data_IF_349336953705
#
_entry.id   IF_349336953705
#
_cell.length_a   1.000
_cell.length_b   1.000
_cell.length_c   1.000
_cell.angle_alpha   90.00
_cell.angle_beta   90.00
_cell.angle_gamma   90.00
#
_symmetry.space_group_name_H-M   'P 1'
#
loop_
_entity.id
_entity.type
_entity.pdbx_description
1 polymer ?
#
# COMPACT_ATOMS: atom_id res chain seq x y z
N UNK A 1 -18.90 0.72 -26.87
CA UNK A 1 -19.20 0.88 -25.87
C UNK A 1 -18.24 1.38 -24.58
N UNK A 2 -18.08 2.43 -24.26
CA UNK A 2 -16.75 3.01 -23.57
C UNK A 2 -16.83 2.16 -21.77
N UNK A 3 -15.46 1.95 -21.06
CA UNK A 3 -15.14 1.13 -20.56
C UNK A 3 -15.55 2.02 -19.20
N UNK A 4 -16.98 1.92 -18.73
CA UNK A 4 -16.62 2.99 -17.71
C UNK A 4 -15.92 2.69 -16.51
N UNK A 5 -14.87 3.26 -16.21
CA UNK A 5 -13.92 2.63 -14.88
C UNK A 5 -15.10 2.86 -13.97
N UNK A 6 -14.69 1.64 -13.97
CA UNK A 6 -16.16 1.37 -12.73
C UNK A 6 -14.64 0.74 -12.02
N UNK A 7 -14.30 2.21 -10.94
CA UNK A 7 -13.25 1.39 -9.74
C UNK A 7 -13.59 0.93 -8.89
N UNK A 8 -13.60 -0.48 -8.94
CA UNK A 8 -14.27 -1.59 -7.83
C UNK A 8 -13.65 -1.02 -6.39
N UNK A 9 -14.58 -1.02 -5.42
CA UNK A 9 -14.49 -0.99 -3.96
C UNK A 9 -13.32 -1.13 -3.54
N UNK A 10 -13.15 -2.42 -4.15
CA UNK A 10 -11.77 -2.97 -3.53
C UNK A 10 -10.70 -2.40 -4.43
N UNK A 11 -10.52 -2.13 -5.22
CA UNK A 11 -9.33 -0.87 -6.14
C UNK A 11 -8.96 -0.01 -5.26
N UNK A 12 -10.36 1.02 -4.87
CA UNK A 12 -10.05 1.79 -4.30
C UNK A 12 -9.74 1.38 -3.10
N UNK A 13 -10.37 0.66 -2.23
CA UNK A 13 -9.45 0.27 -0.73
C UNK A 13 -8.11 -0.02 -0.71
N UNK A 14 -7.51 -0.83 -1.53
CA UNK A 14 -6.75 -1.46 -2.08
C UNK A 14 -5.26 0.01 -1.74
N UNK A 15 -5.40 0.91 -3.06
CA UNK A 15 -4.81 2.33 -3.17
C UNK A 15 -4.60 3.09 -1.89
N UNK A 16 -5.52 2.87 -1.26
CA UNK A 16 -5.90 3.73 -0.10
C UNK A 16 -5.23 3.09 0.96
N UNK A 17 -5.07 2.12 1.19
CA UNK A 17 -4.24 1.24 1.92
C UNK A 17 -2.59 1.16 1.95
N UNK A 18 -2.38 1.59 0.45
CA UNK A 18 -1.12 1.44 -0.29
C UNK A 18 -0.09 2.53 0.01
N UNK A 19 -1.41 3.95 -0.21
CA UNK A 19 -1.08 5.31 0.05
C UNK A 19 -0.32 5.65 1.46
N UNK A 20 -1.26 5.18 2.48
CA UNK A 20 -1.04 4.77 3.89
C UNK A 20 0.15 4.07 4.31
N UNK A 21 0.49 3.44 3.88
CA UNK A 21 1.54 2.20 4.82
C UNK A 21 2.57 3.00 3.63
N UNK A 22 2.63 3.70 2.38
CA UNK A 22 3.86 4.46 1.87
C UNK A 22 3.74 5.93 2.90
N UNK A 23 3.02 6.08 3.62
CA UNK A 23 3.07 7.54 4.34
C UNK A 23 4.01 6.93 5.33
N UNK A 24 3.46 5.78 6.04
CA UNK A 24 4.04 5.38 7.25
C UNK A 24 5.64 5.28 7.15
N UNK A 25 6.08 4.54 5.66
CA UNK A 25 7.46 4.11 5.15
C UNK A 25 8.11 5.45 5.19
N UNK A 26 7.65 6.21 4.39
CA UNK A 26 7.78 7.91 4.09
C UNK A 26 8.73 8.48 5.71
N UNK A 27 7.14 8.42 6.63
CA UNK A 27 7.50 9.11 7.95
C UNK A 27 8.73 8.50 8.74
N UNK A 28 9.12 7.07 8.80
CA UNK A 28 10.10 6.34 9.29
C UNK A 28 11.44 6.72 8.70
N UNK A 29 11.80 6.83 7.36
CA UNK A 29 12.75 7.15 6.46
C UNK A 29 12.83 8.89 6.74
N UNK A 30 11.91 9.64 7.52
CA UNK A 30 12.79 11.13 7.19
C UNK A 30 12.76 11.40 8.65
N UNK A 31 11.87 10.94 9.47
CA UNK A 31 12.09 11.29 10.88
C UNK A 31 12.92 10.29 12.00
N UNK A 32 12.42 9.05 12.10
CA UNK A 32 12.93 8.19 13.18
C UNK A 32 14.08 7.13 12.19
N UNK A 33 14.70 7.13 11.85
CA UNK A 33 15.47 6.21 10.85
C UNK A 33 16.97 6.83 10.83
N UNK A 34 17.42 7.25 12.13
CA UNK A 34 18.67 7.87 12.23
C UNK A 34 19.40 7.66 13.57
N UNK A 35 20.71 7.47 13.87
CA UNK A 35 21.50 7.28 15.02
C UNK A 35 21.48 8.47 15.93
N UNK A 36 21.59 7.87 16.88
CA UNK A 36 21.50 9.11 18.41
C UNK A 36 22.98 9.49 18.51
N UNK A 37 23.42 10.09 19.49
CA UNK A 37 24.50 10.67 19.99
C UNK A 37 25.46 9.50 20.58
N UNK A 38 24.32 8.50 21.15
CA UNK A 38 25.32 7.08 22.05
C UNK A 38 25.68 6.30 20.33
N UNK A 39 24.96 6.68 19.47
CA UNK A 39 25.32 5.64 18.05
C UNK A 39 24.37 4.18 17.93
N UNK A 40 22.77 4.80 18.85
CA UNK A 40 21.91 3.85 19.22
C UNK A 40 21.13 4.04 18.24
N UNK A 41 20.54 3.24 17.53
CA UNK A 41 19.51 2.96 16.33
C UNK A 41 18.12 3.73 16.96
N UNK A 42 17.61 4.70 16.59
CA UNK A 42 16.08 5.42 16.57
C UNK A 42 15.72 4.58 15.77
N UNK A 43 14.20 4.06 15.86
CA UNK A 43 13.47 3.66 14.95
C UNK A 43 12.33 3.74 15.91
N UNK A 44 10.50 3.47 15.16
CA UNK A 44 9.65 3.17 15.36
C UNK A 44 8.96 2.26 14.95
N UNK A 45 7.55 1.92 14.82
CA UNK A 45 6.80 0.56 14.02
C UNK A 45 6.31 1.07 12.95
N UNK A 46 6.21 2.80 12.60
CA UNK A 46 6.11 2.81 11.15
C UNK A 46 6.66 2.22 10.26
N UNK A 47 7.51 1.87 9.69
CA UNK A 47 8.50 0.33 8.75
C UNK A 47 8.03 -0.64 8.99
N UNK A 48 7.27 -1.54 10.27
CA UNK A 48 6.91 -2.60 9.82
C UNK A 48 5.21 -2.37 9.85
N UNK A 49 4.26 -1.17 10.04
CA UNK A 49 3.22 -1.25 9.89
C UNK A 49 3.06 -0.89 8.37
N UNK A 50 4.03 0.20 8.04
CA UNK A 50 4.22 0.90 6.40
C UNK A 50 4.41 -0.65 5.41
N UNK A 51 5.33 -1.21 5.72
CA UNK A 51 5.67 -2.48 5.19
C UNK A 51 4.06 -3.77 4.88
N UNK A 52 3.11 -3.86 6.02
CA UNK A 52 2.55 -4.82 6.44
C UNK A 52 1.23 -4.29 5.42
N UNK A 53 1.24 -2.66 5.30
CA UNK A 53 0.03 -2.27 4.35
C UNK A 53 0.20 -1.70 2.99
N UNK A 54 1.69 -1.99 3.14
CA UNK A 54 1.86 -2.05 1.44
C UNK A 54 1.42 -3.45 1.12
N UNK A 55 2.10 -4.96 1.83
CA UNK A 55 1.85 -5.81 1.26
C UNK A 55 0.37 -6.05 1.23
N UNK A 56 -0.57 -5.70 2.40
CA UNK A 56 -2.13 -5.87 2.12
C UNK A 56 -2.88 -5.19 0.99
N UNK A 57 -2.53 -3.88 0.42
CA UNK A 57 -2.69 -2.73 -0.60
C UNK A 57 -2.54 -3.18 -1.22
N UNK A 58 -1.41 -4.08 -1.74
CA UNK A 58 -0.69 -4.80 -3.24
C UNK A 58 -1.86 -6.15 -3.15
N UNK A 59 -2.23 -6.81 -2.09
CA UNK A 59 -3.25 -8.13 -2.31
C UNK A 59 -4.25 -7.88 -2.84
N UNK A 60 -4.94 -6.50 -2.14
CA UNK A 60 -6.23 -6.16 -2.80
C UNK A 60 -6.19 -5.74 -4.28
N UNK A 61 -5.08 -4.75 -4.31
CA UNK A 61 -4.99 -4.24 -6.16
C UNK A 61 -5.12 -5.77 -7.26
N UNK A 62 -4.28 -6.64 -6.83
CA UNK A 62 -3.43 -7.42 -7.74
C UNK A 62 -5.66 -8.45 -7.54
N UNK A 63 -5.85 -8.64 -6.41
CA UNK A 63 -7.07 -9.77 -6.45
C UNK A 63 -7.77 -8.73 -7.32
N UNK A 64 -8.08 -7.15 -7.20
CA UNK A 64 -9.16 -6.19 -7.94
C UNK A 64 -9.22 -6.33 -9.35
N UNK A 65 -7.83 -6.75 -9.78
CA UNK A 65 -7.28 -6.57 -11.13
C UNK A 65 -7.60 -7.63 -12.30
N UNK A 66 -6.69 -9.15 -11.12
CA UNK A 66 -7.27 -10.43 -11.55
C UNK A 66 -8.96 -10.41 -11.57
N UNK A 67 -9.69 -9.69 -11.01
CA UNK A 67 -11.08 -10.21 -10.98
C UNK A 67 -11.78 -9.20 -11.91
N UNK A 68 -11.22 -8.23 -12.65
CA UNK A 68 -11.56 -7.11 -13.89
C UNK A 68 -11.09 -8.04 -14.60
N UNK A 69 -9.28 -8.44 -15.16
CA UNK A 69 -9.47 -9.01 -16.16
C UNK A 69 -10.19 -10.72 -16.44
N UNK A 70 -10.93 -11.47 -15.78
CA UNK A 70 -11.62 -12.39 -15.72
C UNK A 70 -12.82 -11.99 -16.54
N UNK A 71 -13.42 -11.15 -15.53
CA UNK A 71 -15.00 -10.81 -16.02
C UNK A 71 -14.41 -10.11 -17.42
N UNK A 72 -13.78 -9.17 -18.02
CA UNK A 72 -13.74 -9.03 -19.24
C UNK A 72 -12.87 -10.13 -20.36
N UNK A 73 -12.35 -10.76 -20.18
CA UNK A 73 -11.71 -12.34 -20.77
C UNK A 73 -13.31 -13.04 -20.95
N UNK A 74 -14.09 -13.10 -19.99
CA UNK A 74 -15.39 -13.83 -19.93
C UNK A 74 -16.44 -13.17 -20.94
N UNK A 75 -16.22 -11.82 -21.65
CA UNK A 75 -17.42 -11.18 -21.77
C UNK A 75 -17.17 -11.32 -23.71
#
# INVERSE_FOLDING_TARGET
MKPKLVVGKPLVAGLAVLLTGGVFVWLESTFYQYLDEDGVLNETMFLPLGALLILIGTVLVVFAAARKIIAVTKR
#
